data_IF_509552504256
#
_entry.id   IF_509552504256
#
_cell.length_a   1.000
_cell.length_b   1.000
_cell.length_c   1.000
_cell.angle_alpha   90.00
_cell.angle_beta   90.00
_cell.angle_gamma   90.00
#
_symmetry.space_group_name_H-M   'P 1'
#
loop_
_entity.id
_entity.type
_entity.pdbx_description
1 polymer ?
#
# COMPACT_ATOMS: atom_id res chain seq x y z
N UNK A 1 -0.44 8.40 17.60
CA UNK A 1 -0.54 8.30 16.15
C UNK A 1 0.02 6.76 15.44
N UNK A 2 1.60 6.20 15.68
CA UNK A 2 2.09 5.10 15.27
C UNK A 2 1.03 4.03 15.20
N UNK A 3 0.06 3.55 16.77
CA UNK A 3 -0.91 2.67 16.74
C UNK A 3 -1.93 2.65 16.13
N UNK A 4 -2.61 3.56 15.52
CA UNK A 4 -3.33 3.19 14.33
C UNK A 4 -2.34 3.33 12.97
N UNK A 5 -1.45 3.51 12.82
CA UNK A 5 -0.73 2.91 11.41
C UNK A 5 -0.49 1.34 11.33
N UNK A 6 -0.24 1.34 12.87
CA UNK A 6 0.58 -0.22 13.21
C UNK A 6 -0.62 -1.17 14.23
N UNK A 7 -2.02 -1.22 13.79
CA UNK A 7 -3.24 -1.65 14.51
C UNK A 7 -2.70 -2.96 15.09
N UNK A 8 -3.26 -3.59 16.39
CA UNK A 8 -2.83 -5.07 16.43
C UNK A 8 -3.96 -5.89 15.64
N UNK A 9 -4.93 -5.34 15.37
CA UNK A 9 -5.93 -5.76 14.16
C UNK A 9 -6.50 -4.63 12.96
N UNK A 10 -5.87 -4.97 11.71
CA UNK A 10 -6.64 -4.48 10.43
C UNK A 10 -7.99 -3.77 10.77
N UNK A 11 -8.72 -4.36 11.21
CA UNK A 11 -10.66 -4.16 11.06
C UNK A 11 -10.39 -2.49 11.62
N UNK A 12 -9.45 -2.29 12.53
CA UNK A 12 -9.43 -0.89 13.02
C UNK A 12 -9.65 -0.29 12.71
N UNK A 13 -8.97 -0.10 11.37
CA UNK A 13 -9.28 1.10 9.97
C UNK A 13 -10.46 1.13 9.66
N UNK A 14 -11.24 0.28 9.62
CA UNK A 14 -12.68 0.51 9.34
C UNK A 14 -13.31 1.30 9.79
N UNK A 15 -13.06 1.30 11.22
CA UNK A 15 -13.76 1.84 12.40
C UNK A 15 -13.09 3.61 12.53
N UNK A 16 -11.66 3.59 13.14
CA UNK A 16 -10.82 4.63 12.99
C UNK A 16 -9.94 5.47 12.10
N UNK A 17 -9.71 4.58 10.75
CA UNK A 17 -9.05 5.19 10.10
C UNK A 17 -10.00 5.33 8.48
N UNK A 18 -10.92 4.63 7.92
CA UNK A 18 -11.33 5.45 6.85
C UNK A 18 -12.31 6.19 6.80
N UNK A 19 -13.31 5.99 8.04
CA UNK A 19 -14.26 7.55 8.07
C UNK A 19 -13.80 8.75 8.49
N UNK A 20 -14.49 9.64 7.94
CA UNK A 20 -13.92 10.95 8.02
C UNK A 20 -13.67 11.60 9.31
N UNK A 21 -12.53 12.00 9.63
CA UNK A 21 -12.37 12.89 10.78
C UNK A 21 -11.75 11.80 12.20
N UNK A 22 -11.88 10.31 11.60
CA UNK A 22 -11.50 9.49 12.96
C UNK A 22 -10.28 9.38 12.72
N UNK A 23 -9.03 9.37 11.99
CA UNK A 23 -8.08 9.55 12.14
C UNK A 23 -7.52 10.75 13.28
N UNK A 24 -8.30 12.11 13.05
CA UNK A 24 -8.13 13.35 13.74
C UNK A 24 -8.60 12.77 15.40
N UNK A 25 -9.82 12.38 15.83
CA UNK A 25 -10.12 11.81 16.93
C UNK A 25 -9.48 10.60 17.64
N UNK A 26 -8.88 10.30 16.80
CA UNK A 26 -7.58 9.11 17.20
C UNK A 26 -6.50 10.01 18.41
N UNK A 27 -6.03 10.82 17.03
CA UNK A 27 -4.73 11.34 17.64
C UNK A 27 -5.45 12.57 18.77
N UNK A 28 -6.44 13.05 18.51
CA UNK A 28 -6.53 14.16 19.78
C UNK A 28 -6.74 13.23 21.13
N UNK A 29 -7.26 12.10 21.12
CA UNK A 29 -8.01 11.57 22.06
C UNK A 29 -6.41 10.59 22.96
N UNK A 30 -5.19 10.87 22.48
CA UNK A 30 -4.23 10.13 22.99
C UNK A 30 -4.58 8.87 23.08
N UNK A 31 -5.04 7.84 22.34
CA UNK A 31 -5.81 6.30 22.52
C UNK A 31 -4.16 5.70 21.61
N UNK A 32 -4.03 5.02 22.57
CA UNK A 32 -2.45 3.77 22.26
C UNK A 32 -3.39 2.30 22.44
N UNK A 33 -3.16 1.52 21.16
CA UNK A 33 -3.54 -0.27 21.37
C UNK A 33 -2.38 -0.25 21.11
N UNK A 34 -2.61 -2.05 21.37
CA UNK A 34 -1.00 -2.91 21.42
C UNK A 34 -0.83 -2.93 20.11
N UNK A 35 0.58 -3.16 20.23
CA UNK A 35 1.11 -3.31 18.39
C UNK A 35 0.87 -4.44 17.77
N UNK A 36 1.01 -4.78 16.83
CA UNK A 36 0.62 -6.50 16.11
C UNK A 36 2.33 -7.02 16.23
N UNK A 37 2.08 -8.38 16.37
CA UNK A 37 2.86 -9.32 16.62
C UNK A 37 3.51 -9.68 16.02
N UNK A 38 3.95 -8.63 14.89
CA UNK A 38 5.19 -8.83 13.96
C UNK A 38 6.14 -7.47 14.37
N UNK A 39 5.64 -6.89 14.85
CA UNK A 39 6.30 -5.40 15.00
C UNK A 39 7.09 -5.58 16.54
N UNK A 40 8.47 -5.64 16.42
CA UNK A 40 8.81 -5.40 17.80
C UNK A 40 8.84 -4.06 18.56
N UNK A 41 9.51 -4.14 19.79
CA UNK A 41 9.28 -2.78 20.43
C UNK A 41 10.47 -2.00 19.86
N UNK A 42 11.94 -2.67 19.49
CA UNK A 42 12.69 -1.50 18.75
C UNK A 42 12.45 -1.16 17.66
N UNK A 43 11.33 -1.93 16.45
CA UNK A 43 11.21 -1.58 15.19
C UNK A 43 9.81 -0.07 15.27
N UNK A 44 9.63 -0.10 16.70
CA UNK A 44 8.88 0.85 16.99
C UNK A 44 9.30 2.09 17.95
N UNK A 45 10.56 1.72 17.93
CA UNK A 45 11.53 3.10 18.67
C UNK A 45 12.38 3.39 17.57
N UNK A 46 12.69 2.95 16.07
CA UNK A 46 13.04 3.46 15.36
C UNK A 46 12.04 4.46 14.61
N UNK A 47 10.82 3.71 14.12
CA UNK A 47 9.80 4.55 13.37
C UNK A 47 9.30 5.87 14.58
N UNK A 48 9.37 5.69 15.67
CA UNK A 48 9.48 7.10 16.92
C UNK A 48 10.26 7.92 16.19
N UNK A 49 11.93 7.82 16.48
CA UNK A 49 12.73 8.56 16.13
C UNK A 49 12.55 9.56 14.92
N UNK A 50 12.25 8.19 13.69
CA UNK A 50 12.34 8.92 12.00
C UNK A 50 11.00 10.14 12.35
N UNK A 51 10.25 9.76 12.84
CA UNK A 51 8.76 10.51 12.81
C UNK A 51 8.95 11.42 13.18
N UNK A 52 9.73 11.71 14.58
CA UNK A 52 10.14 13.19 15.50
C UNK A 52 11.49 13.60 14.86
N UNK A 53 12.04 13.36 14.35
CA UNK A 53 12.98 14.02 13.32
C UNK A 53 12.67 14.84 12.46
N UNK A 54 11.81 13.77 11.33
CA UNK A 54 12.00 13.74 10.04
C UNK A 54 10.14 14.61 9.38
N UNK A 55 9.50 14.44 11.00
CA UNK A 55 8.11 15.03 10.98
C UNK A 55 7.27 14.55 9.59
N UNK A 56 6.00 14.64 9.42
CA UNK A 56 5.09 14.77 8.06
C UNK A 56 5.15 14.99 7.33
N UNK A 57 5.51 16.63 7.08
CA UNK A 57 5.42 17.29 6.25
C UNK A 57 5.79 16.89 4.57
N UNK A 58 6.88 16.44 4.65
CA UNK A 58 7.39 15.62 3.27
C UNK A 58 6.27 14.33 3.07
N UNK A 59 6.05 13.51 4.13
CA UNK A 59 5.12 12.23 3.50
C UNK A 59 3.77 12.70 3.21
N UNK A 60 2.94 13.73 3.87
CA UNK A 60 2.11 14.28 3.45
C UNK A 60 2.16 15.39 2.12
N UNK A 61 3.08 15.65 1.08
CA UNK A 61 2.79 16.16 0.08
C UNK A 61 2.15 15.01 -0.80
N UNK A 62 2.82 14.23 -0.98
CA UNK A 62 1.91 13.20 -1.60
C UNK A 62 0.27 12.92 -1.69
N UNK A 63 -0.09 13.37 -0.68
CA UNK A 63 -1.58 13.61 -0.58
C UNK A 63 -1.61 14.41 -0.96
N UNK A 64 -1.35 15.96 -0.19
CA UNK A 64 -1.47 17.40 -0.78
C UNK A 64 -1.51 17.44 -2.33
N UNK A 65 -0.63 16.55 -3.04
CA UNK A 65 -0.83 16.82 -3.98
C UNK A 65 -1.84 16.40 -5.26
N UNK A 66 -2.82 15.01 -4.73
CA UNK A 66 -4.08 14.34 -5.00
C UNK A 66 -5.20 15.16 -4.75
N UNK A 67 -5.38 16.09 -3.80
CA UNK A 67 -6.19 16.96 -2.87
C UNK A 67 -6.13 18.52 -3.33
N UNK A 68 -5.59 18.96 -3.70
CA UNK A 68 -4.73 20.20 -4.12
C UNK A 68 -5.03 21.11 -5.25
N UNK A 69 -5.09 20.02 -6.44
CA UNK A 69 -4.88 19.73 -8.00
C UNK A 69 -3.26 20.42 -8.32
N UNK A 70 -2.35 20.17 -7.39
CA UNK A 70 -1.24 20.76 -8.09
C UNK A 70 -0.37 20.30 -9.00
N UNK A 71 -0.82 18.87 -9.76
CA UNK A 71 -0.48 18.25 -10.42
C UNK A 71 -1.40 18.80 -11.53
N UNK A 72 -2.60 18.95 -11.58
CA UNK A 72 -3.29 19.47 -12.69
C UNK A 72 -3.20 19.82 -13.67
N UNK A 73 -2.26 20.59 -13.56
CA UNK A 73 -1.38 20.93 -15.26
C UNK A 73 -0.34 20.21 -15.69
N UNK A 74 0.08 18.92 -15.25
CA UNK A 74 0.93 17.96 -15.38
C UNK A 74 0.14 16.51 -15.62
N UNK A 75 -1.23 17.04 -15.11
CA UNK A 75 -2.29 15.59 -15.45
C UNK A 75 -3.15 16.30 -16.84
N UNK A 76 -3.04 17.69 -17.18
CA UNK A 76 -4.04 18.23 -18.45
C UNK A 76 -3.24 17.80 -19.49
N UNK A 77 -1.77 17.71 -19.46
CA UNK A 77 -1.00 16.70 -20.08
C UNK A 77 -1.33 15.18 -20.06
N UNK A 78 -2.42 14.73 -19.34
CA UNK A 78 -2.42 13.39 -19.01
C UNK A 78 -3.35 13.13 -18.43
N UNK A 79 -5.05 13.30 -19.65
CA UNK A 79 -6.43 13.19 -18.81
C UNK A 79 -6.70 12.68 -17.96
N UNK A 80 -6.32 12.66 -16.64
CA UNK A 80 -7.65 11.74 -15.55
C UNK A 80 -6.87 10.31 -14.97
N UNK A 81 -6.34 9.82 -14.21
CA UNK A 81 -6.31 9.18 -13.02
C UNK A 81 -4.86 7.81 -13.40
N UNK A 82 -4.59 8.53 -15.04
CA UNK A 82 -3.10 7.84 -15.03
C UNK A 82 -2.48 8.24 -16.07
N UNK A 83 -1.38 9.28 -16.17
CA UNK A 83 -0.47 9.60 -16.73
C UNK A 83 -0.63 9.49 -18.75
N UNK A 84 -1.53 9.56 -19.25
CA UNK A 84 -2.28 9.22 -20.41
C UNK A 84 -2.16 10.80 -21.69
N UNK A 85 -1.41 12.09 -21.07
CA UNK A 85 -1.09 12.17 -23.02
C UNK A 85 0.08 12.68 -23.07
N UNK A 86 1.28 12.54 -22.34
CA UNK A 86 2.61 12.50 -22.99
C UNK A 86 3.05 11.09 -23.17
N UNK A 87 2.52 9.76 -22.15
CA UNK A 87 2.79 8.67 -22.84
C UNK A 87 2.10 7.73 -24.12
N UNK A 88 2.65 7.71 -25.10
CA UNK A 88 2.34 6.78 -25.95
C UNK A 88 1.18 5.95 -25.52
N UNK A 89 -0.19 5.51 -26.73
CA UNK A 89 -0.56 4.34 -25.83
C UNK A 89 0.12 2.95 -25.78
N UNK A 90 1.06 3.17 -26.29
CA UNK A 90 1.30 1.75 -26.46
C UNK A 90 2.70 1.47 -25.35
N UNK A 91 3.02 2.47 -24.80
CA UNK A 91 3.42 2.60 -23.37
C UNK A 91 2.97 2.49 -22.27
N UNK A 92 1.39 2.37 -22.12
CA UNK A 92 0.52 2.08 -21.46
C UNK A 92 0.67 0.18 -20.82
N UNK A 93 1.34 -0.65 -21.43
CA UNK A 93 1.24 -1.73 -21.24
C UNK A 93 2.37 -2.42 -20.63
N UNK A 94 2.62 -2.43 -19.66
CA UNK A 94 3.92 -2.86 -19.05
C UNK A 94 4.38 -4.59 -19.64
N UNK A 95 5.20 -4.08 -20.54
CA UNK A 95 5.62 -5.25 -20.85
C UNK A 95 6.38 -6.17 -20.01
N UNK A 96 6.88 -5.84 -18.84
CA UNK A 96 7.88 -6.81 -18.30
C UNK A 96 6.78 -7.68 -17.19
N UNK A 97 7.38 -8.58 -16.92
CA UNK A 97 6.95 -9.26 -15.49
C UNK A 97 6.73 -8.59 -14.64
N UNK A 98 5.26 -8.65 -14.31
CA UNK A 98 4.42 -7.71 -12.65
C UNK A 98 4.41 -9.25 -11.63
N UNK A 99 4.84 -9.28 -10.86
CA UNK A 99 4.54 -9.89 -9.34
C UNK A 99 3.43 -8.68 -8.67
N UNK A 100 2.02 -9.03 -8.32
CA UNK A 100 1.39 -8.46 -7.54
C UNK A 100 0.64 -9.17 -6.11
N UNK A 101 1.52 -8.73 -4.94
CA UNK A 101 0.97 -9.17 -3.98
C UNK A 101 -0.27 -8.63 -3.87
N UNK A 102 -1.43 -9.89 -3.60
CA UNK A 102 -2.76 -9.70 -2.97
C UNK A 102 -2.92 -9.81 -1.39
N UNK A 103 -3.00 -8.45 -0.38
CA UNK A 103 -3.29 -8.51 0.65
C UNK A 103 -4.79 -8.61 1.05
N UNK A 104 -5.31 -9.68 1.67
CA UNK A 104 -6.86 -10.10 1.69
C UNK A 104 -7.60 -9.35 2.45
N UNK A 105 -6.76 -8.90 3.86
CA UNK A 105 -7.12 -8.32 4.34
C UNK A 105 -6.68 -6.44 4.73
N UNK A 106 -6.27 -6.54 3.54
CA UNK A 106 -5.39 -5.01 3.73
C UNK A 106 -7.01 -3.84 2.73
N UNK A 107 -7.36 -3.18 4.26
CA UNK A 107 -8.69 -2.11 3.92
C UNK A 107 -7.92 -1.08 3.45
N UNK A 108 -6.92 -0.76 3.00
CA UNK A 108 -6.37 0.60 2.65
C UNK A 108 -6.35 0.41 1.02
N UNK A 109 -5.10 -0.74 0.72
CA UNK A 109 -4.99 -0.97 -0.90
C UNK A 109 -5.75 -2.49 -0.85
N UNK A 110 -6.59 -2.31 -1.18
CA UNK A 110 -7.70 -3.35 -1.44
C UNK A 110 -7.41 -4.12 -3.11
N UNK A 111 -6.87 -5.60 -2.93
CA UNK A 111 -6.84 -6.36 -3.92
C UNK A 111 -7.85 -6.02 -5.27
N UNK A 112 -9.00 -6.08 -4.83
CA UNK A 112 -9.84 -5.90 -6.25
C UNK A 112 -9.71 -4.60 -6.86
N UNK A 113 -9.68 -3.43 -6.46
CA UNK A 113 -9.04 -2.40 -7.26
C UNK A 113 -8.13 -2.12 -7.67
N UNK A 114 -7.03 -2.67 -7.09
CA UNK A 114 -5.74 -2.81 -7.99
C UNK A 114 -5.99 -3.75 -9.25
N UNK A 115 -5.89 -4.85 -9.04
CA UNK A 115 -6.69 -5.64 -10.32
C UNK A 115 -7.58 -5.66 -11.66
N UNK A 116 -8.58 -4.78 -11.07
CA UNK A 116 -8.84 -3.91 -12.17
C UNK A 116 -8.18 -3.10 -13.55
N UNK A 117 -7.23 -2.07 -12.77
CA UNK A 117 -6.11 -1.65 -13.48
C UNK A 117 -5.07 -2.34 -13.83
N UNK A 118 -4.54 -3.14 -13.01
CA UNK A 118 -3.25 -3.98 -13.21
C UNK A 118 -3.36 -4.99 -14.53
N UNK A 119 -4.87 -5.78 -14.73
CA UNK A 119 -5.00 -7.05 -15.57
C UNK A 119 -4.91 -6.48 -17.01
N UNK A 120 -5.77 -5.39 -17.48
CA UNK A 120 -5.29 -4.21 -18.59
C UNK A 120 -4.52 -4.07 -19.16
N UNK A 121 -3.30 -3.78 -17.98
CA UNK A 121 -2.43 -3.03 -18.41
C UNK A 121 -1.23 -3.75 -18.37
N UNK A 122 -0.82 -4.94 -17.61
CA UNK A 122 -0.22 -6.18 -17.53
C UNK A 122 -0.24 -7.05 -17.80
N UNK A 123 0.29 -7.65 -19.53
CA UNK A 123 0.23 -9.33 -20.11
C UNK A 123 0.72 -10.26 -19.36
N UNK A 124 1.84 -9.90 -18.72
CA UNK A 124 2.60 -11.06 -18.14
C UNK A 124 2.52 -10.50 -16.11
N UNK A 125 1.36 -10.74 -15.88
CA UNK A 125 1.21 -10.44 -14.82
C UNK A 125 0.90 -11.78 -13.83
N UNK A 126 1.70 -12.05 -12.84
CA UNK A 126 1.90 -13.12 -11.37
C UNK A 126 0.71 -12.77 -10.22
N UNK A 127 -0.17 -12.92 -9.95
CA UNK A 127 -1.20 -12.84 -9.04
C UNK A 127 -0.57 -13.80 -8.05
N UNK A 128 -0.08 -13.33 -6.64
CA UNK A 128 -0.14 -14.20 -5.47
C UNK A 128 -1.32 -13.73 -4.11
N UNK A 129 -2.07 -14.01 -3.45
CA UNK A 129 -2.94 -13.69 -2.83
C UNK A 129 -2.07 -14.32 -1.48
N UNK A 130 -2.36 -13.47 -0.30
CA UNK A 130 -1.33 -13.51 0.95
C UNK A 130 -2.64 -13.69 2.03
N UNK A 131 -3.46 -14.09 3.12
CA UNK A 131 -4.41 -14.08 4.11
C UNK A 131 -3.58 -13.01 5.10
N UNK A 132 -3.31 -11.48 4.58
CA UNK A 132 -2.69 -10.91 6.13
C UNK A 132 -3.07 -9.17 5.37
N UNK A 133 -2.78 -8.33 6.17
CA UNK A 133 -3.00 -7.21 6.29
C UNK A 133 -2.26 -6.55 5.11
N UNK A 134 -2.36 -4.96 5.42
CA UNK A 134 -1.57 -4.00 4.06
C UNK A 134 -0.05 -4.08 4.95
N UNK A 135 0.36 -3.94 6.41
CA UNK A 135 1.50 -3.77 6.81
C UNK A 135 2.40 -5.46 7.30
N UNK A 136 1.23 -6.46 7.67
CA UNK A 136 2.26 -7.36 7.40
C UNK A 136 2.15 -7.85 6.24
N UNK A 137 2.98 -8.29 5.76
CA UNK A 137 3.82 -8.68 4.44
C UNK A 137 4.72 -10.10 5.24
N UNK A 138 4.27 -11.44 5.18
CA UNK A 138 5.00 -12.36 5.65
C UNK A 138 6.60 -12.10 4.68
N UNK A 139 7.82 -11.77 5.69
CA UNK A 139 8.37 -11.00 4.53
C UNK A 139 9.14 -12.41 3.85
N UNK A 140 9.36 -13.74 4.34
CA UNK A 140 9.87 -15.06 3.97
C UNK A 140 9.25 -15.44 2.53
N UNK A 141 7.62 -15.27 2.76
CA UNK A 141 6.85 -15.98 1.91
C UNK A 141 7.04 -14.83 0.66
N UNK A 142 6.71 -13.79 0.68
CA UNK A 142 6.99 -12.47 -0.02
C UNK A 142 8.15 -13.12 -0.78
N UNK A 143 9.59 -12.60 0.18
CA UNK A 143 10.57 -12.79 -0.89
C UNK A 143 10.70 -14.26 -1.96
N UNK A 144 10.34 -15.25 -1.24
CA UNK A 144 10.31 -16.58 -1.84
C UNK A 144 9.29 -16.38 -3.00
N UNK A 145 8.08 -15.99 -3.04
CA UNK A 145 7.28 -16.03 -4.03
C UNK A 145 8.11 -14.66 -5.14
N UNK A 146 8.44 -14.05 -4.76
CA UNK A 146 9.34 -12.75 -5.58
C UNK A 146 10.28 -13.76 -6.29
N UNK A 147 11.16 -14.11 -5.44
CA UNK A 147 12.69 -15.11 -5.89
C UNK A 147 11.72 -16.26 -6.92
N UNK A 148 10.64 -17.11 -6.32
CA UNK A 148 10.62 -17.73 -8.00
C UNK A 148 9.83 -17.68 -8.96
N UNK A 149 9.14 -16.39 -8.65
CA UNK A 149 8.40 -15.35 -9.72
C UNK A 149 9.79 -15.09 -11.01
N UNK A 150 10.68 -14.49 -10.51
CA UNK A 150 12.22 -13.98 -10.88
C UNK A 150 13.10 -15.31 -11.88
N UNK A 151 12.60 -16.27 -11.19
CA UNK A 151 13.18 -17.47 -12.01
C UNK A 151 12.28 -18.15 -12.78
N UNK A 152 11.25 -17.89 -13.04
CA UNK A 152 10.31 -18.73 -13.94
C UNK A 152 9.63 -20.05 -12.93
N UNK A 153 9.70 -19.93 -11.84
CA UNK A 153 9.58 -21.25 -11.26
C UNK A 153 7.91 -21.42 -10.78
N UNK A 154 6.99 -21.89 -10.87
CA UNK A 154 5.26 -22.01 -10.69
C UNK A 154 5.58 -22.92 -8.88
N UNK A 155 5.16 -21.84 -8.32
CA UNK A 155 4.78 -22.32 -6.57
C UNK A 155 3.78 -22.98 -6.71
N UNK A 156 3.60 -24.17 -6.34
CA UNK A 156 2.61 -25.17 -6.12
C UNK A 156 1.89 -24.50 -4.98
N UNK A 157 0.31 -24.38 -4.98
CA UNK A 157 -0.54 -23.94 -4.17
C UNK A 157 -0.56 -24.99 -3.10
N UNK A 158 -0.43 -24.30 -1.30
CA UNK A 158 -0.07 -24.86 -0.67
C UNK A 158 -1.35 -25.78 -0.32
N UNK A 159 -1.63 -27.29 -0.14
CA UNK A 159 -2.75 -27.97 -0.01
C UNK A 159 -3.07 -28.13 1.38
#
# INVERSE_FOLDING_TARGET
>A
FLSILYPHDSKTWLTHMEPRDKIKDWVLSSKVTPPPLYLTQDDLNIHKAELLEGGLAGPLCWYKQYTTRVVAEDDKRAPSLFHSLMVPKENYIIKQPVFFAATLNDHICRPEVGLVSLKPGCPNLTIKEYDTDHVRTHPFLLKFSMVADAHGLQLAAPE
#
